data_IF_351421087875
#
_entry.id   IF_351421087875
#
_cell.length_a   1.000
_cell.length_b   1.000
_cell.length_c   1.000
_cell.angle_alpha   90.00
_cell.angle_beta   90.00
_cell.angle_gamma   90.00
#
_symmetry.space_group_name_H-M   'P 1'
#
loop_
_entity.id
_entity.type
_entity.pdbx_description
1 polymer ?
#
# COMPACT_ATOMS: atom_id res chain seq x y z
N UNK A 1 -22.64 10.51 5.44
CA UNK A 1 -23.39 10.36 6.78
C UNK A 1 -24.34 8.86 6.95
N UNK A 2 -25.28 8.44 6.05
CA UNK A 2 -25.83 7.52 6.03
C UNK A 2 -25.42 6.00 5.56
N UNK A 3 -24.46 6.41 4.88
CA UNK A 3 -23.19 5.07 4.50
C UNK A 3 -22.53 4.80 5.77
N UNK A 4 -22.07 5.46 6.21
CA UNK A 4 -20.96 5.44 7.62
C UNK A 4 -21.85 4.58 8.24
N UNK A 5 -22.89 5.43 8.75
CA UNK A 5 -23.73 4.68 9.65
C UNK A 5 -24.08 3.15 9.61
N UNK A 6 -24.43 2.84 8.36
CA UNK A 6 -24.87 1.70 7.41
C UNK A 6 -23.90 0.44 8.09
N UNK A 7 -22.78 1.18 7.35
CA UNK A 7 -21.20 0.36 7.36
C UNK A 7 -20.90 -0.11 9.02
N UNK A 8 -20.99 0.86 10.15
CA UNK A 8 -20.96 0.76 11.17
C UNK A 8 -21.77 -0.13 11.78
N UNK A 9 -23.09 0.24 11.64
CA UNK A 9 -24.13 -0.82 11.69
C UNK A 9 -24.18 -2.86 11.69
N UNK A 10 -23.36 -2.65 10.21
CA UNK A 10 -23.16 -3.99 9.59
C UNK A 10 -21.84 -4.78 10.20
N UNK A 11 -20.97 -3.86 10.25
CA UNK A 11 -19.70 -3.85 10.99
C UNK A 11 -19.79 -4.89 12.60
N UNK A 12 -20.26 -4.15 13.19
CA UNK A 12 -20.72 -3.97 14.62
C UNK A 12 -21.68 -5.72 14.62
N UNK A 13 -22.61 -5.41 13.94
CA UNK A 13 -23.83 -6.45 13.74
C UNK A 13 -23.62 -8.13 13.43
N UNK A 14 -22.42 -7.94 12.02
CA UNK A 14 -21.70 -9.08 11.84
C UNK A 14 -21.02 -10.07 12.75
N UNK A 15 -20.11 -8.68 13.73
CA UNK A 15 -19.30 -9.39 14.73
C UNK A 15 -19.83 -10.24 15.81
N UNK A 16 -21.03 -9.38 16.50
CA UNK A 16 -21.81 -10.03 17.38
C UNK A 16 -23.01 -11.01 17.11
N UNK A 17 -22.54 -11.45 15.79
CA UNK A 17 -23.98 -12.40 15.33
C UNK A 17 -22.50 -13.72 14.97
N UNK A 18 -21.48 -13.24 14.88
CA UNK A 18 -20.04 -14.12 14.76
C UNK A 18 -19.64 -14.88 15.62
N UNK A 19 -19.45 -14.06 16.96
CA UNK A 19 -19.23 -14.18 18.01
C UNK A 19 -20.16 -15.40 18.70
N UNK A 20 -21.48 -15.04 18.98
CA UNK A 20 -22.78 -15.93 19.12
C UNK A 20 -22.55 -17.48 18.34
N UNK A 21 -22.35 -17.19 17.22
CA UNK A 21 -22.57 -18.25 16.32
C UNK A 21 -21.05 -19.38 17.18
N UNK A 22 -19.54 -18.72 16.85
CA UNK A 22 -18.41 -19.58 17.04
C UNK A 22 -17.24 -18.35 17.55
N UNK A 23 -17.50 -18.23 18.92
CA UNK A 23 -16.25 -17.04 19.31
C UNK A 23 -15.27 -17.61 18.96
N UNK A 24 -14.51 -18.60 19.36
CA UNK A 24 -13.00 -19.51 18.68
C UNK A 24 -12.67 -19.00 17.70
N UNK A 25 -13.77 -19.23 16.77
CA UNK A 25 -13.00 -19.16 15.49
C UNK A 25 -12.88 -17.27 15.00
N UNK A 26 -14.14 -16.48 15.94
CA UNK A 26 -13.79 -15.07 15.51
C UNK A 26 -13.00 -15.02 15.94
N UNK A 27 -12.72 -15.07 17.24
CA UNK A 27 -11.12 -14.88 18.07
C UNK A 27 -10.12 -14.81 17.22
N UNK A 28 -10.08 -16.06 16.49
CA UNK A 28 -8.89 -16.19 15.83
C UNK A 28 -8.50 -15.19 14.29
N UNK A 29 -9.95 -15.18 13.66
CA UNK A 29 -10.25 -14.07 12.71
C UNK A 29 -9.94 -12.57 13.54
N UNK A 30 -10.01 -12.03 14.01
CA UNK A 30 -10.25 -10.83 15.12
C UNK A 30 -8.53 -10.60 15.23
N UNK A 31 -7.77 -11.81 15.56
CA UNK A 31 -5.94 -11.62 15.87
C UNK A 31 -5.03 -11.96 14.10
N UNK A 32 -6.05 -12.57 13.73
CA UNK A 32 -5.21 -12.73 12.44
C UNK A 32 -4.98 -11.73 11.42
N UNK A 33 -6.41 -10.69 11.71
CA UNK A 33 -6.19 -9.82 11.18
C UNK A 33 -4.97 -8.69 11.37
N UNK A 34 -4.69 -8.56 12.69
CA UNK A 34 -3.95 -7.35 12.95
C UNK A 34 -2.47 -7.69 12.87
N UNK A 35 -2.34 -9.27 13.03
CA UNK A 35 -1.11 -9.77 12.95
C UNK A 35 -0.65 -9.36 11.47
N UNK A 36 -1.58 -9.86 10.66
CA UNK A 36 -1.15 -10.00 8.86
C UNK A 36 -0.96 -7.96 8.41
N UNK A 37 -1.31 -6.87 9.19
CA UNK A 37 -1.44 -5.88 8.58
C UNK A 37 0.17 -5.64 9.68
N UNK A 38 0.32 -5.70 10.69
CA UNK A 38 2.04 -6.05 11.41
C UNK A 38 2.89 -6.41 10.61
N UNK A 39 2.71 -7.41 10.07
CA UNK A 39 3.53 -7.74 9.33
C UNK A 39 3.91 -6.79 8.03
N UNK A 40 2.69 -6.55 7.44
CA UNK A 40 2.58 -5.84 5.88
C UNK A 40 2.82 -4.23 6.39
N UNK A 41 2.50 -3.53 7.37
CA UNK A 41 3.30 -2.42 8.31
C UNK A 41 4.84 -1.62 7.52
N UNK A 42 5.81 -2.56 7.55
CA UNK A 42 6.70 -1.91 7.41
C UNK A 42 6.98 -1.92 5.97
N UNK A 43 6.70 -2.66 5.14
CA UNK A 43 6.53 -3.03 3.71
C UNK A 43 5.79 -1.40 3.25
N UNK A 44 4.55 -1.36 3.59
CA UNK A 44 3.66 -0.30 3.22
C UNK A 44 4.92 1.13 3.31
N UNK A 45 5.15 1.25 4.62
CA UNK A 45 6.04 2.67 5.07
C UNK A 45 7.54 2.42 3.92
N UNK A 46 8.00 0.88 3.49
CA UNK A 46 8.98 1.41 2.49
C UNK A 46 8.99 2.02 1.38
N UNK A 47 7.18 1.24 0.64
CA UNK A 47 6.50 2.33 -0.67
C UNK A 47 6.37 3.38 -0.51
N UNK A 48 5.77 3.66 0.90
CA UNK A 48 5.65 5.44 1.01
C UNK A 48 6.76 6.33 1.01
N UNK A 49 7.85 6.27 1.29
CA UNK A 49 9.17 6.04 1.36
C UNK A 49 10.01 6.37 0.03
N UNK A 50 9.96 5.43 -0.69
CA UNK A 50 10.00 5.79 -2.57
C UNK A 50 9.16 6.62 -2.93
N UNK A 51 7.77 6.95 -2.63
CA UNK A 51 6.76 7.88 -3.50
C UNK A 51 7.59 8.79 -3.20
N UNK A 52 7.38 9.49 -1.63
CA UNK A 52 7.84 10.60 -1.26
C UNK A 52 9.51 11.52 -1.61
N UNK A 53 10.31 10.08 -1.98
CA UNK A 53 11.39 10.45 -2.08
C UNK A 53 11.60 10.93 -4.42
N UNK A 54 10.39 10.44 -5.00
CA UNK A 54 9.99 10.33 -6.54
C UNK A 54 9.34 11.71 -6.39
N UNK A 55 8.84 12.34 -5.31
CA UNK A 55 7.61 13.25 -5.48
C UNK A 55 8.93 14.14 -5.22
N UNK A 56 9.27 14.42 -4.10
CA UNK A 56 10.14 15.68 -3.05
C UNK A 56 11.18 16.02 -4.92
N UNK A 57 11.97 14.46 -5.76
CA UNK A 57 12.56 14.63 -6.91
C UNK A 57 11.86 15.80 -7.75
N UNK A 58 10.62 15.41 -8.12
CA UNK A 58 9.85 15.59 -9.21
C UNK A 58 9.64 17.24 -9.12
N UNK A 59 9.42 17.74 -7.59
CA UNK A 59 9.03 18.80 -7.44
C UNK A 59 10.32 20.48 -7.41
N UNK A 60 11.62 19.47 -7.02
CA UNK A 60 12.96 19.87 -7.48
C UNK A 60 12.90 20.43 -8.70
N UNK A 61 12.69 19.24 -10.12
CA UNK A 61 12.79 19.24 -11.15
C UNK A 61 11.88 19.97 -12.02
N UNK A 62 10.94 20.39 -11.10
CA UNK A 62 9.45 21.33 -11.95
C UNK A 62 9.87 22.82 -11.58
N UNK A 63 10.41 22.80 -10.07
CA UNK A 63 10.84 24.18 -9.71
C UNK A 63 12.13 25.03 -10.39
N UNK A 64 13.38 24.07 -10.62
CA UNK A 64 14.29 24.29 -11.89
C UNK A 64 13.82 24.69 -13.07
N UNK A 65 12.95 23.72 -13.65
CA UNK A 65 12.71 23.87 -14.82
C UNK A 65 11.72 25.31 -15.15
N UNK A 66 10.56 25.88 -13.71
CA UNK A 66 10.50 26.96 -14.15
C UNK A 66 10.78 27.98 -14.02
N UNK A 67 11.91 27.95 -13.28
CA UNK A 67 12.28 29.36 -13.13
C UNK A 67 13.47 29.55 -14.15
N UNK A 68 13.98 28.62 -15.08
CA UNK A 68 15.18 28.86 -16.17
C UNK A 68 14.32 29.00 -17.75
N UNK A 69 12.57 28.55 -17.65
CA UNK A 69 11.76 29.00 -18.30
C UNK A 69 11.29 30.34 -18.35
N UNK A 70 11.43 30.85 -17.03
CA UNK A 70 10.94 32.34 -16.77
C UNK A 70 11.44 33.32 -17.01
N UNK A 71 12.99 32.63 -16.66
CA UNK A 71 14.19 33.22 -16.74
C UNK A 71 14.48 33.04 -18.34
N UNK A 72 14.27 32.66 -19.58
CA UNK A 72 14.66 32.13 -20.72
C UNK A 72 15.46 33.22 -21.36
N UNK A 73 15.16 34.09 -21.22
CA UNK A 73 15.80 35.50 -21.83
C UNK A 73 17.42 35.26 -21.24
N UNK A 74 17.49 35.43 -20.46
CA UNK A 74 18.52 35.55 -19.26
C UNK A 74 19.36 34.19 -19.93
N UNK A 75 18.61 32.78 -19.60
CA UNK A 75 19.91 31.93 -20.35
C UNK A 75 20.32 31.74 -21.64
N UNK A 76 19.49 32.27 -22.83
CA UNK A 76 19.96 33.05 -24.20
C UNK A 76 20.99 33.65 -24.25
N UNK A 77 20.99 35.07 -23.36
CA UNK A 77 21.73 36.14 -23.26
C UNK A 77 23.24 35.49 -23.02
N UNK A 78 23.07 34.13 -21.73
CA UNK A 78 23.86 33.71 -21.46
C UNK A 78 24.87 32.59 -22.35
N UNK A 79 23.95 32.18 -23.44
CA UNK A 79 24.35 31.14 -23.99
C UNK A 79 24.52 29.74 -23.35
N UNK A 80 23.80 29.76 -21.83
CA UNK A 80 23.75 29.13 -21.31
C UNK A 80 22.71 27.40 -21.26
N UNK A 81 22.04 27.60 -22.99
CA UNK A 81 20.87 26.13 -23.11
C UNK A 81 21.76 25.25 -23.14
N UNK A 82 22.85 24.64 -23.64
CA UNK A 82 23.49 23.63 -23.37
C UNK A 82 23.41 23.11 -22.27
N UNK A 83 24.16 23.77 -21.21
CA UNK A 83 24.54 23.82 -19.58
C UNK A 83 22.88 23.48 -19.29
N UNK A 84 22.07 24.48 -19.17
CA UNK A 84 20.44 24.17 -19.02
C UNK A 84 19.90 22.33 -19.26
N UNK A 85 20.11 22.33 -20.77
CA UNK A 85 19.41 21.32 -21.25
C UNK A 85 20.45 19.89 -20.32
N UNK A 86 21.56 20.05 -20.40
CA UNK A 86 22.71 18.60 -19.68
C UNK A 86 22.03 18.58 -18.50
N UNK A 87 21.75 19.70 -17.34
CA UNK A 87 21.38 19.47 -16.44
C UNK A 87 20.18 19.01 -16.29
N UNK A 88 19.06 19.09 -17.23
CA UNK A 88 17.85 18.73 -17.27
C UNK A 88 17.74 17.19 -17.57
N UNK A 89 18.95 16.60 -18.26
CA UNK A 89 19.12 15.48 -18.42
C UNK A 89 19.21 14.74 -17.23
N UNK A 90 20.45 15.19 -16.92
CA UNK A 90 20.53 14.53 -15.38
C UNK A 90 19.66 14.33 -14.73
N UNK A 91 18.96 15.20 -14.44
CA UNK A 91 17.73 15.36 -13.29
C UNK A 91 16.85 14.47 -13.56
N UNK A 92 16.47 14.35 -15.05
CA UNK A 92 15.21 13.46 -15.46
C UNK A 92 16.05 12.17 -15.42
N UNK A 93 16.83 11.67 -15.91
CA UNK A 93 18.02 10.30 -15.20
C UNK A 93 17.89 9.80 -14.00
N UNK A 94 17.90 10.96 -12.95
CA UNK A 94 17.68 10.44 -11.42
C UNK A 94 16.31 10.07 -11.08
N UNK A 95 15.22 10.95 -11.54
CA UNK A 95 14.06 10.88 -11.54
C UNK A 95 13.76 8.99 -12.44
N UNK A 96 13.86 8.96 -13.53
CA UNK A 96 13.66 7.54 -13.95
C UNK A 96 14.03 6.50 -13.12
N UNK A 97 15.48 6.52 -12.40
CA UNK A 97 15.77 5.59 -11.66
C UNK A 97 15.53 5.31 -10.05
N UNK A 98 14.55 6.43 -9.66
CA UNK A 98 13.21 6.02 -8.96
C UNK A 98 12.37 5.81 -9.25
N UNK A 99 11.71 6.06 -10.17
CA UNK A 99 10.39 5.60 -10.88
C UNK A 99 10.60 4.37 -11.19
N UNK A 100 11.84 4.02 -11.50
CA UNK A 100 11.67 2.43 -11.75
C UNK A 100 11.91 1.67 -10.41
N UNK A 101 12.26 2.31 -9.33
CA UNK A 101 12.08 1.32 -7.76
C UNK A 101 11.01 1.35 -7.59
N UNK A 102 10.19 2.30 -7.28
CA UNK A 102 9.29 2.56 -7.53
C UNK A 102 7.78 1.73 -7.78
N UNK A 103 7.74 1.75 -9.19
CA UNK A 103 7.65 0.91 -10.24
C UNK A 103 7.95 -0.75 -10.08
N UNK A 104 8.85 -0.89 -10.03
CA UNK A 104 9.44 -2.65 -9.32
C UNK A 104 8.52 -2.98 -7.74
N UNK A 105 8.45 -2.48 -6.95
CA UNK A 105 7.76 -2.16 -5.44
C UNK A 105 6.61 -2.15 -5.93
N UNK A 106 5.78 -1.33 -6.31
CA UNK A 106 4.37 -1.09 -6.62
C UNK A 106 3.92 -2.44 -7.37
N UNK A 107 4.73 -3.08 -8.60
CA UNK A 107 4.38 -4.01 -9.54
C UNK A 107 4.61 -5.10 -8.15
N UNK A 108 5.67 -5.24 -7.06
CA UNK A 108 5.67 -6.51 -6.42
C UNK A 108 4.47 -6.49 -5.55
N UNK A 109 3.61 -5.10 -4.88
CA UNK A 109 2.79 -5.19 -3.52
C UNK A 109 1.58 -6.07 -4.10
N UNK A 110 1.24 -5.72 -5.25
CA UNK A 110 0.00 -6.53 -5.20
C UNK A 110 -0.23 -8.23 -5.15
N UNK A 111 0.35 -8.85 -5.90
CA UNK A 111 0.89 -10.42 -5.75
C UNK A 111 1.08 -10.98 -4.14
N UNK A 112 2.13 -9.91 -3.35
CA UNK A 112 2.14 -9.93 -1.81
C UNK A 112 1.36 -9.66 -0.74
N UNK A 113 0.61 -8.68 -1.51
CA UNK A 113 -0.61 -8.57 -0.88
C UNK A 113 -1.81 -9.73 -0.68
N UNK A 114 -1.85 -10.04 -2.00
CA UNK A 114 -2.61 -11.25 -2.26
C UNK A 114 -2.19 -12.69 -1.26
N UNK A 115 -0.68 -12.77 -1.60
CA UNK A 115 -0.34 -14.24 -1.20
C UNK A 115 -0.59 -14.03 0.78
N UNK A 116 -0.61 -12.90 1.23
CA UNK A 116 -0.71 -12.86 2.54
C UNK A 116 -2.59 -12.94 3.21
N UNK A 117 -3.32 -12.31 2.51
CA UNK A 117 -4.59 -12.64 2.37
C UNK A 117 -5.00 -14.01 2.17
N UNK A 118 -4.29 -14.75 1.61
CA UNK A 118 -4.35 -16.17 1.16
C UNK A 118 -3.98 -17.06 2.27
N UNK A 119 -3.03 -16.74 2.66
CA UNK A 119 -2.20 -17.38 3.63
C UNK A 119 -3.64 -17.05 5.43
N UNK A 120 -3.68 -16.04 5.48
CA UNK A 120 -5.03 -15.71 6.16
C UNK A 120 -5.94 -16.91 5.95
N UNK A 121 -6.54 -16.81 5.09
CA UNK A 121 -7.48 -17.43 5.14
C UNK A 121 -7.50 -18.82 4.95
N UNK A 122 -6.38 -19.14 4.78
CA UNK A 122 -6.09 -20.65 4.57
C UNK A 122 -5.41 -21.22 5.96
N UNK A 123 -4.97 -20.39 6.85
CA UNK A 123 -4.59 -20.70 8.29
C UNK A 123 -5.94 -20.71 9.54
N UNK A 124 -7.07 -19.89 8.76
CA UNK A 124 -7.98 -20.17 9.53
C UNK A 124 -9.14 -21.09 9.02
N UNK A 125 -9.23 -21.18 7.90
CA UNK A 125 -9.44 -22.64 7.06
C UNK A 125 -9.21 -23.96 8.07
N UNK A 126 -7.94 -23.52 8.13
CA UNK A 126 -7.39 -25.00 8.79
C UNK A 126 -7.78 -25.20 9.94
N UNK A 127 -7.73 -24.04 10.98
CA UNK A 127 -8.04 -23.88 12.34
C UNK A 127 -9.72 -24.11 12.12
N UNK A 128 -10.35 -24.10 11.50
CA UNK A 128 -11.49 -23.89 11.10
C UNK A 128 -12.00 -25.60 11.32
N UNK A 129 -11.17 -26.28 10.56
CA UNK A 129 -11.50 -27.52 10.25
C UNK A 129 -10.97 -28.27 11.54
N UNK A 130 -9.58 -28.25 12.10
CA UNK A 130 -9.33 -28.69 13.49
C UNK A 130 -10.72 -28.51 14.51
N UNK A 131 -11.32 -27.72 14.18
CA UNK A 131 -12.63 -27.47 15.49
C UNK A 131 -14.09 -28.26 15.24
N UNK A 132 -13.58 -28.60 13.56
CA UNK A 132 -14.93 -29.13 13.59
C UNK A 132 -14.55 -31.26 13.80
N UNK A 133 -13.21 -31.06 14.03
CA UNK A 133 -12.80 -32.29 13.79
C UNK A 133 -12.82 -32.55 15.10
N UNK A 134 -12.35 -31.70 16.49
CA UNK A 134 -12.85 -31.73 17.63
C UNK A 134 -14.23 -31.52 18.50
N UNK A 135 -15.12 -31.56 17.10
CA UNK A 135 -16.85 -31.37 17.61
C UNK A 135 -17.24 -30.47 18.59
N UNK A 136 -16.39 -29.19 18.32
CA UNK A 136 -16.66 -27.89 18.73
C UNK A 136 -17.09 -27.20 17.75
N UNK A 137 -17.34 -27.23 17.14
CA UNK A 137 -17.63 -26.89 15.35
C UNK A 137 -18.65 -27.58 14.51
N UNK A 138 -19.60 -27.37 13.64
CA UNK A 138 -19.91 -27.82 12.49
C UNK A 138 -19.68 -27.19 11.43
N UNK A 139 -19.90 -28.30 10.42
CA UNK A 139 -19.56 -27.59 8.91
C UNK A 139 -20.54 -26.28 8.73
N UNK A 140 -20.90 -26.32 8.87
CA UNK A 140 -22.68 -25.09 8.62
C UNK A 140 -22.42 -23.98 9.40
N UNK A 141 -21.35 -23.84 10.22
CA UNK A 141 -20.80 -22.47 11.10
C UNK A 141 -19.53 -22.10 10.45
N UNK A 142 -18.95 -22.89 9.67
CA UNK A 142 -17.91 -22.16 8.92
C UNK A 142 -17.69 -21.10 8.00
#
# INVERSE_FOLDING_TARGET
IPQAFTSILLLVGSIVFMLQMQWRLTLAMIIAVPVVMLIMFPIMTFGQKIGRTRQDSLANFQGIASESLSEIRLVKSSNAEKQASKKAENDVNALYKIGVKEAIFDGLMSPVMMLSMMLMIFGLLAYGIYLISTGVMSLGTL
#
